data_IF_611305566715
#
_entry.id   IF_611305566715
#
_cell.length_a   1.000
_cell.length_b   1.000
_cell.length_c   1.000
_cell.angle_alpha   90.00
_cell.angle_beta   90.00
_cell.angle_gamma   90.00
#
_symmetry.space_group_name_H-M   'P 1'
#
loop_
_entity.id
_entity.type
_entity.pdbx_description
1 polymer ?
#
# COMPACT_ATOMS: atom_id res chain seq x y z
N UNK A 1 0.41 -7.32 17.86
CA UNK A 1 1.17 -5.93 17.43
C UNK A 1 0.54 -6.28 16.02
N UNK A 2 -0.77 -6.70 15.69
CA UNK A 2 -0.80 -6.34 14.48
C UNK A 2 -1.32 -5.50 13.85
N UNK A 3 -0.39 -4.55 12.99
CA UNK A 3 -0.89 -3.18 13.05
C UNK A 3 -1.47 -3.41 11.85
N UNK A 4 -3.01 -2.58 11.83
CA UNK A 4 -3.71 -2.74 10.97
C UNK A 4 -3.24 -2.92 9.42
N UNK A 5 -3.45 -4.14 8.97
CA UNK A 5 -2.96 -4.46 7.13
C UNK A 5 -4.33 -3.30 6.90
N UNK A 6 -5.35 -3.06 6.97
CA UNK A 6 -6.41 -2.40 6.72
C UNK A 6 -6.11 -0.62 6.77
N UNK A 7 -5.47 -0.41 7.63
CA UNK A 7 -5.13 0.62 7.85
C UNK A 7 -3.63 1.60 6.90
N UNK A 8 -2.90 0.33 6.94
CA UNK A 8 -1.75 0.60 6.22
C UNK A 8 -2.28 0.52 4.30
N UNK A 9 -3.05 -0.30 4.06
CA UNK A 9 -3.63 -0.35 2.99
C UNK A 9 -4.14 0.99 2.64
N UNK A 10 -4.85 1.38 3.40
CA UNK A 10 -6.00 2.87 3.49
C UNK A 10 -4.36 4.17 3.08
N UNK A 11 -3.55 4.01 3.85
CA UNK A 11 -2.64 5.01 3.91
C UNK A 11 -1.93 4.98 2.55
N UNK A 12 -1.30 3.51 2.35
CA UNK A 12 -0.70 3.65 0.82
C UNK A 12 -2.19 3.81 -0.42
N UNK A 13 -3.10 3.83 0.06
CA UNK A 13 -4.02 3.77 -1.24
C UNK A 13 -4.25 5.73 -1.23
N UNK A 14 -4.39 6.38 -0.23
CA UNK A 14 -4.60 7.83 0.08
C UNK A 14 -3.52 8.29 -0.66
N UNK A 15 -2.14 8.19 -0.26
CA UNK A 15 -0.80 7.89 -0.46
C UNK A 15 -0.60 8.14 -2.64
N UNK A 16 -1.30 7.20 -3.15
CA UNK A 16 -1.30 6.79 -4.62
C UNK A 16 -2.26 7.84 -5.45
N UNK A 17 -3.14 8.31 -4.64
CA UNK A 17 -4.23 8.57 -5.05
C UNK A 17 -4.13 10.53 -5.27
N UNK A 18 -3.53 10.62 -4.03
CA UNK A 18 -3.09 11.88 -3.89
C UNK A 18 -2.29 12.65 -4.35
N UNK A 19 -1.23 11.93 -5.11
CA UNK A 19 0.24 12.43 -5.41
C UNK A 19 0.20 11.95 -6.76
N UNK A 20 -0.92 10.80 -7.15
CA UNK A 20 -0.52 10.27 -8.74
C UNK A 20 0.61 8.90 -8.43
N UNK A 21 1.28 8.91 -7.54
CA UNK A 21 2.08 8.07 -7.33
C UNK A 21 1.80 6.75 -7.44
N UNK A 22 3.14 6.06 -8.96
CA UNK A 22 2.89 4.40 -9.04
C UNK A 22 3.15 3.97 -7.60
N UNK A 23 2.98 2.61 -7.91
CA UNK A 23 2.93 2.02 -6.61
C UNK A 23 4.58 1.13 -6.64
N UNK A 24 5.36 1.56 -7.25
CA UNK A 24 6.64 1.39 -6.84
C UNK A 24 7.02 2.72 -6.12
N UNK A 25 6.89 4.14 -6.39
CA UNK A 25 7.05 5.29 -5.08
C UNK A 25 6.64 5.09 -4.05
N UNK A 26 5.26 4.18 -3.93
CA UNK A 26 4.51 4.25 -2.88
C UNK A 26 5.33 3.06 -1.67
N UNK A 27 5.56 1.72 -2.18
CA UNK A 27 6.47 0.86 -1.99
C UNK A 27 8.44 1.53 -1.09
N UNK A 28 8.80 2.67 -1.85
CA UNK A 28 10.50 3.03 -1.32
C UNK A 28 9.57 3.83 -0.11
N UNK A 29 8.40 4.39 -0.45
CA UNK A 29 7.69 5.79 0.23
C UNK A 29 7.73 4.83 1.48
N UNK A 30 7.21 3.56 1.91
CA UNK A 30 6.36 3.01 3.13
C UNK A 30 7.40 1.84 3.82
N UNK A 31 8.40 1.61 2.64
CA UNK A 31 9.62 1.29 3.07
C UNK A 31 9.09 -0.35 3.00
N UNK A 32 8.35 -0.68 1.90
CA UNK A 32 7.39 -2.20 1.79
C UNK A 32 7.92 -2.46 0.60
N UNK A 33 7.87 -3.83 0.43
CA UNK A 33 8.38 -4.41 -1.30
C UNK A 33 7.16 -4.44 -1.84
N UNK A 34 7.41 -4.29 -2.98
CA UNK A 34 6.11 -3.87 -4.47
C UNK A 34 4.89 -4.85 -4.64
N UNK A 35 5.18 -6.09 -3.83
CA UNK A 35 4.79 -7.00 -3.78
C UNK A 35 3.49 -6.74 -2.02
N UNK A 36 4.25 -6.46 -1.48
CA UNK A 36 3.48 -6.36 -0.07
C UNK A 36 2.47 -5.23 -0.62
N UNK A 37 2.64 -3.83 -1.14
CA UNK A 37 1.65 -3.03 -2.02
C UNK A 37 0.49 -3.74 -3.04
N UNK A 38 1.20 -4.53 -3.77
CA UNK A 38 0.25 -4.96 -4.29
C UNK A 38 -0.77 -6.29 -3.56
N UNK A 39 0.03 -7.07 -2.52
CA UNK A 39 -0.94 -7.95 -1.86
C UNK A 39 -2.36 -6.75 -0.80
N UNK A 40 -1.22 -5.42 -0.11
CA UNK A 40 -2.47 -4.95 0.83
C UNK A 40 -3.36 -4.12 -0.20
N UNK A 41 -3.04 -3.53 -1.15
CA UNK A 41 -4.09 -2.56 -2.05
C UNK A 41 -5.00 -3.29 -2.80
N UNK A 42 -4.71 -4.68 -3.43
CA UNK A 42 -5.05 -4.89 -4.85
C UNK A 42 -5.45 -6.37 -4.15
N UNK A 43 -4.58 -7.42 -3.42
CA UNK A 43 -4.76 -8.79 -3.15
C UNK A 43 -6.18 -8.64 -1.97
N UNK A 44 -6.89 -8.52 -2.11
CA UNK A 44 -8.54 -8.68 -1.34
C UNK A 44 -9.47 -9.98 -2.17
N UNK A 45 -8.80 -10.76 -2.65
CA UNK A 45 -9.75 -11.94 -3.43
C UNK A 45 -9.34 -12.93 -2.90
N UNK A 46 -10.90 -12.81 -1.24
CA UNK A 46 -11.42 -14.40 -1.29
C UNK A 46 -11.82 -14.60 -2.66
#
# INVERSE_FOLDING_TARGET
MRDNIEERAREIGMYIIEQEATVRAAAAKFGVSKSTVHTEVIKRNG
#
